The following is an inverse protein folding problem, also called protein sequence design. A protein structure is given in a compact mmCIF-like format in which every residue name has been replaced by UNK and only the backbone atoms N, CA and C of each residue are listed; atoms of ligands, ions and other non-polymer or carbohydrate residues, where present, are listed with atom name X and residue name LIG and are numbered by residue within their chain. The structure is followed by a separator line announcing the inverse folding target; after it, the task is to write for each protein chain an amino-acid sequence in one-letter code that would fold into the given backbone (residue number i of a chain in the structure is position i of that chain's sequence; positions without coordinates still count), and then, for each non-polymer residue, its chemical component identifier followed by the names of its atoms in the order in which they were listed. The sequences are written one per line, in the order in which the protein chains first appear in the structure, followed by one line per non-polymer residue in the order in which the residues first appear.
data_IF_532502257774
#
_entry.id   IF_532502257774
#
_cell.length_a   1.000
_cell.length_b   1.000
_cell.length_c   1.000
_cell.angle_alpha   90.00
_cell.angle_beta   90.00
_cell.angle_gamma   90.00
#
_symmetry.space_group_name_H-M   'P 1'
#
loop_
_entity.id
_entity.type
_entity.pdbx_description
1 polymer ?
#
# COMPACT_ATOMS: atom_id res chain seq x y z
N UNK A 1 -7.74 -0.20 -8.70
CA UNK A 1 -5.95 -0.61 -8.51
C UNK A 1 -5.72 -1.46 -7.76
N UNK A 2 -5.57 -1.64 -6.44
CA UNK A 2 -5.16 -2.28 -4.84
C UNK A 2 -5.50 -3.82 -4.86
N UNK A 3 -6.52 -4.11 -5.24
CA UNK A 3 -7.55 -5.40 -5.42
C UNK A 3 -6.87 -6.16 -6.74
N UNK A 4 -6.52 -5.44 -8.47
CA UNK A 4 -6.06 -6.14 -9.01
C UNK A 4 -4.44 -6.77 -9.14
N UNK A 5 -3.97 -5.60 -8.61
CA UNK A 5 -2.64 -5.86 -7.53
C UNK A 5 -2.42 -7.14 -6.96
N UNK A 6 -3.49 -7.16 -5.79
CA UNK A 6 -3.18 -8.18 -4.90
C UNK A 6 -3.74 -9.29 -5.24
N UNK A 7 -4.58 -9.36 -5.94
CA UNK A 7 -5.52 -11.41 -6.64
C UNK A 7 -4.99 -11.51 -7.94
N UNK A 8 -4.67 -10.57 -8.76
CA UNK A 8 -4.17 -10.70 -10.04
C UNK A 8 -1.92 -10.61 -10.32
N UNK A 9 -1.86 -9.43 -9.97
CA UNK A 9 -0.06 -9.25 -10.43
C UNK A 9 -0.12 -7.80 -10.41
N UNK A 10 1.10 -7.18 -10.59
CA UNK A 10 1.39 -5.73 -10.29
C UNK A 10 1.31 -5.33 -11.68
N UNK A 11 -0.35 -5.10 -12.13
CA UNK A 11 -0.74 -4.30 -13.52
C UNK A 11 -0.62 -3.03 -13.29
N UNK A 12 0.03 -2.43 -11.82
CA UNK A 12 0.21 -0.73 -11.94
C UNK A 12 1.50 -0.76 -12.49
N UNK A 13 2.19 -1.51 -12.64
CA UNK A 13 3.68 -1.13 -13.89
C UNK A 13 3.51 -0.72 -15.09
N UNK A 14 2.06 -1.46 -15.62
CA UNK A 14 2.25 -1.13 -17.04
C UNK A 14 0.94 -0.19 -17.36
N UNK A 15 0.10 0.14 -16.15
CA UNK A 15 -1.18 0.99 -16.36
C UNK A 15 -0.63 2.56 -15.69
N UNK A 16 0.49 2.54 -15.03
CA UNK A 16 0.70 3.78 -14.64
C UNK A 16 1.04 5.00 -14.76
N UNK A 17 -0.17 5.92 -15.30
CA UNK A 17 0.10 7.12 -16.00
C UNK A 17 1.10 8.18 -15.82
N UNK A 18 1.71 8.16 -14.23
CA UNK A 18 2.99 9.29 -14.35
C UNK A 18 4.11 8.22 -15.43
N UNK A 19 3.99 7.36 -15.30
CA UNK A 19 4.96 6.57 -15.89
C UNK A 19 4.72 6.68 -17.40
N UNK A 20 3.84 6.38 -17.86
CA UNK A 20 3.46 6.32 -19.25
C UNK A 20 3.51 7.95 -20.10
N UNK A 21 2.96 9.00 -19.12
CA UNK A 21 3.25 10.22 -19.93
C UNK A 21 4.66 10.56 -19.84
N UNK A 22 5.20 10.48 -18.73
CA UNK A 22 6.53 10.79 -19.04
C UNK A 22 7.49 9.53 -19.96
N UNK A 23 6.81 8.41 -20.22
CA UNK A 23 7.35 7.83 -21.09
C UNK A 23 7.44 8.60 -22.45
N UNK A 24 6.33 9.03 -23.17
CA UNK A 24 5.85 9.97 -23.87
C UNK A 24 7.09 11.11 -23.76
N UNK A 25 7.07 11.30 -23.27
CA UNK A 25 7.55 12.93 -22.91
C UNK A 25 9.17 12.87 -23.47
N UNK A 26 9.94 11.82 -23.09
CA UNK A 26 10.92 11.36 -22.88
C UNK A 26 11.43 10.40 -24.34
N UNK A 27 10.59 10.53 -25.15
CA UNK A 27 10.34 10.02 -26.65
C UNK A 27 10.33 11.18 -27.41
N UNK A 28 9.35 12.11 -27.18
CA UNK A 28 9.61 13.33 -27.93
C UNK A 28 10.85 14.00 -27.72
N UNK A 29 11.58 14.33 -26.86
CA UNK A 29 12.48 14.84 -26.17
C UNK A 29 13.57 13.78 -26.92
N UNK A 30 13.71 12.83 -27.00
CA UNK A 30 14.93 12.05 -27.78
C UNK A 30 15.05 12.45 -28.98
N UNK A 31 13.84 12.76 -29.76
CA UNK A 31 13.46 13.21 -31.07
C UNK A 31 14.07 14.19 -31.41
N UNK A 32 13.85 15.23 -30.36
CA UNK A 32 14.34 16.53 -30.77
C UNK A 32 15.57 17.31 -30.31
N UNK A 33 16.16 16.12 -29.16
CA UNK A 33 17.32 16.79 -28.55
C UNK A 33 18.38 15.61 -29.35
N UNK A 34 18.20 15.05 -30.33
CA UNK A 34 19.28 14.51 -30.82
C UNK A 34 19.72 13.18 -30.09
N UNK A 35 18.84 12.50 -29.06
CA UNK A 35 19.02 11.21 -28.90
C UNK A 35 19.22 11.06 -26.96
N UNK A 36 19.77 12.10 -26.84
CA UNK A 36 19.54 12.53 -25.13
C UNK A 36 18.55 12.57 -24.41
N UNK A 37 19.06 11.56 -23.32
CA UNK A 37 18.16 11.24 -22.21
C UNK A 37 16.94 12.61 -21.62
N UNK A 38 16.20 12.96 -21.64
CA UNK A 38 15.47 13.72 -20.46
C UNK A 38 15.32 13.40 -19.11
N UNK A 39 15.71 12.59 -18.62
CA UNK A 39 16.27 11.92 -17.77
C UNK A 39 17.80 12.80 -16.96
N UNK A 40 17.96 13.27 -15.51
CA UNK A 40 19.52 13.22 -15.44
C UNK A 40 20.28 12.08 -14.87
N UNK A 41 19.15 11.16 -14.17
CA UNK A 41 19.85 10.09 -14.11
C UNK A 41 20.32 10.31 -12.51
N UNK A 42 20.58 11.04 -11.83
CA UNK A 42 21.42 11.36 -10.43
C UNK A 42 21.23 10.55 -9.36
N UNK A 43 22.36 10.15 -8.87
CA UNK A 43 22.73 9.37 -7.74
C UNK A 43 21.44 9.11 -6.60
N UNK A 44 20.68 8.64 -6.67
CA UNK A 44 19.36 8.28 -5.43
C UNK A 44 20.30 7.82 -4.18
N UNK A 45 20.10 9.12 -2.69
CA UNK A 45 21.05 8.81 -1.83
C UNK A 45 20.57 7.14 -1.54
N UNK A 46 21.17 6.36 -0.96
CA UNK A 46 20.86 5.19 0.05
C UNK A 46 19.99 5.35 0.83
N UNK A 47 20.45 6.39 2.00
CA UNK A 47 19.96 6.47 3.10
C UNK A 47 18.28 7.15 3.52
N UNK A 48 17.51 7.18 2.01
CA UNK A 48 16.80 8.10 1.95
C UNK A 48 15.62 6.68 2.04
N UNK A 49 15.94 5.55 1.03
CA UNK A 49 15.13 4.19 0.96
C UNK A 49 13.77 4.37 0.28
N UNK A 50 13.16 4.25 0.84
CA UNK A 50 11.69 4.72 0.14
C UNK A 50 11.41 6.25 1.03
N UNK A 51 11.76 6.51 2.07
CA UNK A 51 11.23 8.19 2.72
C UNK A 51 10.39 8.82 1.73
N UNK A 52 10.40 8.96 0.72
CA UNK A 52 9.65 10.30 0.26
C UNK A 52 8.44 9.40 -0.23
N UNK A 53 8.20 8.13 -0.93
CA UNK A 53 7.33 7.29 -0.92
C UNK A 53 6.45 7.43 0.35
N UNK A 54 6.75 7.23 1.49
CA UNK A 54 6.36 7.70 2.72
C UNK A 54 5.55 8.91 2.94
N UNK A 55 6.49 9.76 2.87
CA UNK A 55 5.81 10.78 2.96
C UNK A 55 5.26 11.29 2.45
N UNK A 56 4.69 11.05 0.61
CA UNK A 56 4.10 11.19 -0.06
C UNK A 56 2.07 10.47 0.14
N UNK A 57 2.59 9.71 0.98
CA UNK A 57 1.96 8.18 1.18
C UNK A 57 1.06 9.17 2.59
N UNK A 58 1.93 9.42 3.48
CA UNK A 58 1.34 10.24 4.60
C UNK A 58 0.32 11.61 4.52
N UNK A 59 0.92 12.36 3.71
CA UNK A 59 0.54 13.33 2.91
C UNK A 59 -0.57 12.95 2.35
N UNK A 60 -1.21 12.22 1.28
CA UNK A 60 -2.27 11.42 0.70
C UNK A 60 -3.35 11.11 2.01
N UNK A 61 -2.61 10.58 2.61
CA UNK A 61 -3.83 9.74 3.88
C UNK A 61 -4.23 11.03 4.20
N UNK A 62 -3.60 11.85 4.56
CA UNK A 62 -3.95 13.12 5.68
C UNK A 62 -4.81 13.93 4.77
N UNK A 63 -4.65 14.10 3.67
CA UNK A 63 -5.93 14.65 2.69
C UNK A 63 -7.16 14.25 2.96
N UNK A 64 -7.05 12.22 2.58
CA UNK A 64 -8.17 11.66 2.51
C UNK A 64 -9.06 11.73 4.22
N UNK A 65 -8.00 11.41 4.58
CA UNK A 65 -8.85 11.73 6.39
C UNK A 65 -9.15 12.90 6.95
N UNK A 66 -8.38 13.95 6.81
CA UNK A 66 -8.68 14.81 7.90
C UNK A 66 -8.63 16.45 6.89
N UNK A 67 -8.52 16.55 5.81
CA UNK A 67 -8.83 17.21 5.14
C UNK A 67 -10.26 17.73 4.58
N UNK A 68 -10.91 18.70 5.18
CA UNK A 68 -12.31 19.33 4.79
C UNK A 68 -12.96 19.63 3.79
N UNK A 69 -11.70 19.49 2.38
CA UNK A 69 -11.98 20.25 1.03
C UNK A 69 -11.52 18.96 0.20
N UNK A 70 -11.08 17.72 0.56
CA UNK A 70 -10.92 16.53 -0.12
C UNK A 70 -11.99 16.53 -0.86
N UNK A 71 -13.64 16.51 -0.93
CA UNK A 71 -14.52 16.27 -1.87
C UNK A 71 -14.46 17.51 -2.96
N UNK A 72 -13.70 18.83 -2.92
CA UNK A 72 -14.62 19.56 -3.82
C UNK A 72 -13.16 19.76 -5.11
N UNK A 73 -14.37 19.62 -6.19
CA UNK A 73 -13.19 19.10 -7.45
C UNK A 73 -12.54 19.61 -7.67
N UNK A 74 -12.00 20.90 -7.36
CA UNK A 74 -10.88 22.13 -8.02
C UNK A 74 -9.75 21.49 -7.15
N UNK A 75 -9.59 21.28 -5.82
CA UNK A 75 -9.20 21.08 -4.72
C UNK A 75 -8.38 19.50 -4.95
N UNK A 76 -9.23 18.69 -5.36
CA UNK A 76 -8.72 17.68 -6.26
C UNK A 76 -7.73 17.89 -6.98
N UNK A 77 -8.56 18.61 -8.22
CA UNK A 77 -7.57 18.31 -9.34
C UNK A 77 -6.20 19.36 -9.08
N UNK A 78 -6.39 20.41 -7.80
CA UNK A 78 -4.73 20.30 -7.69
C UNK A 78 -3.96 20.38 -6.79
N UNK A 79 -4.46 19.09 -5.63
CA UNK A 79 -3.51 18.39 -5.54
C UNK A 79 -3.14 17.28 -6.25
N UNK A 80 -4.05 16.76 -7.16
CA UNK A 80 -4.02 15.71 -8.40
C UNK A 80 -2.58 16.12 -9.14
N UNK A 81 -2.60 17.35 -9.77
CA UNK A 81 -2.01 18.30 -10.65
C UNK A 81 -0.32 18.20 -9.74
N UNK A 82 -0.26 18.92 -8.50
CA UNK A 82 0.95 18.87 -7.49
C UNK A 82 1.58 17.57 -7.25
N UNK A 83 0.70 16.37 -7.17
CA UNK A 83 1.48 15.03 -6.90
C UNK A 83 2.03 14.54 -7.87
N UNK A 84 1.68 14.49 -9.57
CA UNK A 84 1.94 14.70 -10.77
C UNK A 84 3.26 15.04 -10.57
N UNK A 85 3.27 16.82 -10.83
CA UNK A 85 4.66 17.34 -10.74
C UNK A 85 5.30 16.90 -9.97
N UNK A 86 5.54 17.02 -8.74
CA UNK A 86 6.48 16.12 -7.43
C UNK A 86 6.74 14.64 -8.31
N UNK A 87 5.73 14.16 -9.05
CA UNK A 87 6.40 12.60 -9.34
C UNK A 87 7.15 12.87 -10.70
N UNK A 88 6.64 13.74 -11.96
CA UNK A 88 7.31 13.87 -12.58
C UNK A 88 8.91 14.11 -12.84
N UNK A 89 9.07 15.65 -11.49
CA UNK A 89 10.39 16.16 -11.42
C UNK A 89 11.12 14.80 -10.34
N UNK A 90 10.96 14.03 -9.53
CA UNK A 90 11.46 13.21 -9.16
C UNK A 90 11.88 11.65 -10.16
N UNK A 91 11.03 11.78 -11.13
CA UNK A 91 11.43 11.31 -12.69
C UNK A 91 12.65 11.81 -13.47
N UNK A 92 12.48 13.18 -13.41
CA UNK A 92 13.49 13.60 -13.95
C UNK A 92 15.10 13.81 -13.53
N UNK A 93 15.03 13.97 -12.01
CA UNK A 93 16.37 13.66 -11.25
C UNK A 93 16.92 12.70 -11.33
N UNK A 94 15.97 11.79 -10.63
CA UNK A 94 16.43 10.24 -10.85
C UNK A 94 16.47 9.31 -11.22
N UNK A 95 15.43 9.56 -12.21
CA UNK A 95 15.63 8.35 -13.31
C UNK A 95 13.90 7.46 -13.04
N UNK A 96 12.81 7.14 -13.84
CA UNK A 96 11.90 6.90 -13.72
C UNK A 96 11.59 5.27 -12.60
N UNK A 97 12.47 4.29 -13.27
CA UNK A 97 12.67 3.51 -12.49
C UNK A 97 12.85 3.56 -10.90
N UNK A 98 13.84 4.28 -10.84
CA UNK A 98 14.64 4.76 -9.49
C UNK A 98 13.23 5.41 -8.84
N UNK A 99 12.41 6.30 -8.92
CA UNK A 99 11.49 7.08 -8.58
C UNK A 99 10.32 6.37 -8.32
N UNK A 100 9.93 5.51 -9.55
CA UNK A 100 8.43 4.77 -9.07
C UNK A 100 9.02 3.58 -8.14
N UNK A 101 10.29 3.12 -7.59
CA UNK A 101 10.46 2.07 -6.65
C UNK A 101 10.43 3.16 -5.57
N UNK A 102 10.82 3.79 -5.41
CA UNK A 102 11.42 4.80 -3.90
C UNK A 102 10.46 5.60 -3.66
N UNK A 103 10.07 6.61 -4.56
CA UNK A 103 9.53 7.95 -4.14
C UNK A 103 8.09 7.78 -4.49
N UNK A 104 7.53 7.09 -5.50
CA UNK A 104 6.48 7.19 -6.02
C UNK A 104 5.38 6.17 -4.88
N UNK A 105 4.52 6.96 -4.21
CA UNK A 105 3.92 6.34 -3.04
C UNK A 105 2.84 5.24 -3.66
N UNK A 106 2.47 5.17 -4.65
CA UNK A 106 1.62 4.47 -5.08
C UNK A 106 1.80 3.42 -5.61
N UNK A 107 3.04 3.63 -6.39
CA UNK A 107 3.63 2.50 -7.11
C UNK A 107 4.68 1.32 -6.13
N UNK A 108 4.86 2.05 -4.45
CA UNK A 108 5.64 1.43 -3.96
C UNK A 108 4.17 0.13 -3.05
N UNK A 109 3.34 1.11 -3.01
CA UNK A 109 1.74 0.58 -2.28
C UNK A 109 1.56 -0.60 -3.18
N UNK A 110 1.11 -0.57 -4.47
CA UNK A 110 0.58 -1.38 -5.52
C UNK A 110 1.52 -2.39 -5.90
N UNK A 111 3.33 -2.51 -5.85
CA UNK A 111 4.20 -3.66 -6.14
C UNK A 111 4.37 -4.18 -5.02
N UNK A 112 4.04 -3.82 -3.61
CA UNK A 112 4.15 -4.08 -1.98
C UNK A 112 2.74 -5.35 -2.13
N UNK A 113 1.90 -4.70 -2.63
CA UNK A 113 0.11 -5.63 -2.66
C UNK A 113 0.07 -7.02 -3.85
N UNK A 114 1.01 -6.69 -4.84
CA UNK A 114 1.62 -7.72 -6.08
C UNK A 114 2.16 -8.53 -5.50
N UNK A 115 3.02 -8.46 -4.43
CA UNK A 115 3.86 -9.10 -3.82
C UNK A 115 3.11 -10.36 -3.41
N UNK A 116 1.69 -10.08 -2.53
CA UNK A 116 0.36 -10.81 -2.29
C UNK A 116 -0.56 -11.99 -3.54
N UNK A 117 -0.12 -11.40 -4.47
CA UNK A 117 -0.85 -11.90 -5.87
C UNK A 117 0.12 -13.42 -6.16
N UNK A 118 -0.64 -14.47 -6.75
CA UNK A 118 -0.28 -15.86 -7.33
C UNK A 118 0.79 -15.62 -8.74
N UNK A 119 0.60 -14.20 -9.78
CA UNK A 119 1.41 -14.09 -10.82
C UNK A 119 2.55 -13.48 -10.74
N UNK A 120 3.72 -13.58 -11.14
CA UNK A 120 4.95 -12.58 -10.89
C UNK A 120 5.30 -13.04 -12.54
N UNK A 121 6.09 -12.32 -13.43
CA UNK A 121 7.24 -11.97 -14.02
C UNK A 121 8.58 -12.12 -13.72
N UNK A 122 9.10 -13.56 -14.12
CA UNK A 122 10.76 -13.71 -14.00
C UNK A 122 11.07 -13.65 -15.42
N UNK A 123 12.68 -13.00 -14.83
CA UNK A 123 13.44 -12.61 -16.26
C UNK A 123 14.58 -13.98 -15.89
N UNK A 124 14.68 -14.94 -17.01
CA UNK A 124 15.67 -16.29 -16.97
C UNK A 124 16.88 -15.63 -17.07
N UNK A 125 17.08 -14.40 -18.08
CA UNK A 125 18.55 -14.44 -18.61
C UNK A 125 19.31 -13.43 -17.07
N UNK A 126 19.88 -14.04 -16.74
CA UNK A 126 21.00 -13.14 -15.33
C UNK A 126 21.65 -11.89 -15.71
N UNK A 127 22.35 -11.61 -17.64
CA UNK A 127 22.85 -10.62 -17.74
C UNK A 127 21.85 -9.44 -18.46
N UNK A 128 20.50 -9.79 -18.23
CA UNK A 128 20.11 -8.73 -18.57
C UNK A 128 19.95 -7.91 -17.25
N UNK A 129 20.11 -8.06 -16.00
CA UNK A 129 20.20 -7.86 -14.50
C UNK A 129 21.19 -7.23 -14.40
N UNK A 130 22.24 -7.29 -14.55
CA UNK A 130 23.38 -6.78 -14.78
C UNK A 130 23.84 -5.36 -14.85
N UNK A 131 22.97 -4.93 -15.99
CA UNK A 131 22.83 -3.76 -16.68
C UNK A 131 21.49 -2.49 -16.09
N UNK A 132 20.93 -2.92 -14.95
CA UNK A 132 19.50 -2.41 -14.01
C UNK A 132 19.95 -1.48 -13.43
N UNK A 133 19.36 -0.15 -13.18
CA UNK A 133 19.61 0.96 -12.87
C UNK A 133 19.48 0.47 -11.04
N UNK A 134 18.53 -0.57 -10.51
CA UNK A 134 18.19 -1.05 -9.54
C UNK A 134 18.62 -2.30 -8.94
N UNK A 135 18.88 -2.25 -8.33
CA UNK A 135 19.46 -4.13 -7.45
C UNK A 135 18.07 -4.57 -7.45
N UNK A 136 17.78 -5.87 -8.68
CA UNK A 136 16.36 -6.59 -8.92
C UNK A 136 16.23 -7.75 -8.71
N UNK A 137 17.79 -8.20 -8.22
CA UNK A 137 17.60 -9.86 -7.64
C UNK A 137 17.67 -10.14 -6.46
N UNK A 138 16.49 -10.75 -6.16
CA UNK A 138 16.30 -11.35 -4.95
C UNK A 138 17.54 -12.29 -4.51
N UNK A 139 17.94 -12.61 -2.89
CA UNK A 139 18.73 -13.77 -2.59
C UNK A 139 18.72 -15.26 -3.46
N UNK A 140 18.37 -15.33 -4.15
CA UNK A 140 17.61 -16.80 -4.69
C UNK A 140 18.68 -16.14 -6.36
N UNK A 141 18.93 -15.15 -6.89
CA UNK A 141 19.34 -14.60 -7.86
C UNK A 141 18.70 -14.59 -8.86
N UNK A 142 16.92 -14.84 -8.84
CA UNK A 142 16.09 -14.48 -9.71
C UNK A 142 15.30 -12.87 -9.87
N UNK A 143 15.28 -12.50 -10.88
CA UNK A 143 14.75 -11.24 -10.73
C UNK A 143 13.23 -11.46 -11.36
N UNK A 144 12.26 -10.57 -10.00
CA UNK A 144 11.07 -10.57 -10.07
C UNK A 144 10.39 -9.33 -10.43
N UNK A 145 9.64 -9.21 -11.35
CA UNK A 145 8.49 -7.99 -11.36
C UNK A 145 9.37 -7.01 -11.96
N UNK A 146 10.47 -6.73 -12.51
CA UNK A 146 11.17 -5.54 -12.40
C UNK A 146 10.68 -5.41 -14.07
N UNK A 147 10.65 -4.33 -14.05
CA UNK A 147 10.05 -3.55 -15.22
C UNK A 147 11.08 -2.73 -16.04
N UNK A 148 12.45 -2.54 -15.83
CA UNK A 148 13.65 -2.64 -16.50
C UNK A 148 14.08 -3.41 -17.29
N UNK A 149 14.25 -4.59 -16.40
CA UNK A 149 14.71 -5.78 -17.03
C UNK A 149 13.64 -6.40 -17.65
N UNK A 150 12.15 -6.47 -17.81
CA UNK A 150 11.18 -6.65 -18.26
C UNK A 150 11.23 -5.80 -19.96
N UNK A 151 11.78 -4.88 -20.21
CA UNK A 151 11.76 -3.97 -21.40
C UNK A 151 12.96 -4.45 -21.65
N UNK A 152 14.10 -4.84 -21.34
CA UNK A 152 14.96 -4.84 -22.21
C UNK A 152 15.09 -6.40 -22.43
N UNK A 153 14.13 -7.04 -21.75
CA UNK A 153 14.49 -8.37 -21.85
C UNK A 153 13.78 -9.32 -23.44
N UNK A 154 14.27 -10.20 -24.26
CA UNK A 154 13.32 -10.58 -25.51
C UNK A 154 12.16 -11.76 -24.77
N UNK A 155 11.46 -12.06 -25.84
CA UNK A 155 10.35 -12.54 -25.49
C UNK A 155 10.44 -13.81 -24.70
N UNK A 156 11.24 -14.84 -25.29
CA UNK A 156 12.05 -16.12 -24.73
C UNK A 156 12.50 -15.95 -23.52
N UNK A 157 13.50 -14.84 -22.66
CA UNK A 157 13.32 -14.38 -21.44
C UNK A 157 12.68 -14.74 -20.10
N UNK A 158 11.32 -13.91 -20.61
CA UNK A 158 10.36 -13.29 -20.12
C UNK A 158 9.19 -14.41 -19.70
N UNK A 159 9.23 -14.58 -18.17
CA UNK A 159 8.51 -15.91 -17.91
C UNK A 159 7.57 -15.57 -17.07
N UNK A 160 6.04 -16.21 -17.26
CA UNK A 160 4.74 -15.96 -16.53
C UNK A 160 5.05 -17.27 -15.50
N UNK A 161 5.23 -16.96 -14.28
CA UNK A 161 5.13 -17.81 -12.92
C UNK A 161 3.67 -17.47 -12.58
N UNK A 162 3.60 -19.01 -11.75
CA UNK A 162 2.19 -19.05 -10.83
C UNK A 162 3.03 -19.29 -9.72
N UNK A 163 2.62 -18.10 -8.84
CA UNK A 163 2.50 -18.98 -7.08
C UNK A 163 1.94 -19.04 -6.26
N UNK A 164 1.53 -19.49 -4.99
CA UNK A 164 0.55 -19.94 -3.98
C UNK A 164 0.66 -18.31 -3.72
N UNK A 165 -0.67 -17.46 -3.39
CA UNK A 165 -0.75 -16.54 -2.91
C UNK A 165 0.44 -15.93 -1.68
N UNK A 166 0.20 -15.12 -1.53
CA UNK A 166 1.28 -14.41 -0.67
C UNK A 166 3.14 -14.80 -0.45
N UNK A 167 3.16 -15.92 -0.64
CA UNK A 167 4.40 -16.27 -0.95
C UNK A 167 5.55 -15.64 -0.99
N UNK A 168 5.28 -14.13 -2.19
CA UNK A 168 5.83 -12.95 -2.48
C UNK A 168 6.45 -12.04 -1.37
N UNK A 169 5.72 -12.09 -0.53
CA UNK A 169 6.07 -11.56 1.18
C UNK A 169 7.30 -11.92 1.24
N UNK A 170 7.11 -13.39 1.41
CA UNK A 170 8.66 -14.40 2.29
C UNK A 170 10.04 -13.83 1.01
N UNK A 171 9.95 -12.74 0.35
CA UNK A 171 11.29 -12.45 -0.62
C UNK A 171 12.20 -11.17 0.41
N UNK A 172 13.35 -11.39 0.84
CA UNK A 172 13.60 -9.86 1.56
C UNK A 172 14.39 -9.13 1.04
N UNK A 173 13.81 -8.85 -0.38
CA UNK A 173 14.30 -7.84 -1.39
C UNK A 173 14.53 -6.09 -0.75
N UNK A 174 13.46 -5.69 0.06
CA UNK A 174 13.47 -4.44 -0.07
C UNK A 174 13.39 -4.37 2.04
N UNK A 175 14.15 -5.14 2.46
CA UNK A 175 13.91 -5.09 3.76
C UNK A 175 14.45 -3.72 4.71
N UNK A 176 13.78 -2.34 4.72
CA UNK A 176 14.31 -1.60 5.38
C UNK A 176 13.64 -0.76 6.20
N UNK A 177 14.53 0.20 7.51
CA UNK A 177 13.45 0.62 8.10
C UNK A 177 12.17 1.64 7.56
N UNK A 178 12.64 2.24 6.47
CA UNK A 178 11.55 2.86 5.89
C UNK A 178 10.54 2.32 4.69
N UNK A 179 10.84 1.01 4.72
CA UNK A 179 9.62 0.21 4.42
C UNK A 179 8.74 -0.18 5.19
N UNK A 180 9.12 -0.75 6.03
CA UNK A 180 8.79 -0.66 7.61
C UNK A 180 7.72 -0.27 7.92
N UNK A 181 7.97 0.98 8.20
CA UNK A 181 7.48 2.22 8.23
C UNK A 181 6.34 2.55 7.57
N UNK A 182 6.47 2.68 6.09
CA UNK A 182 5.65 2.32 4.97
C UNK A 182 4.43 1.24 4.95
N UNK A 183 4.49 0.02 5.28
CA UNK A 183 4.05 -0.81 5.47
C UNK A 183 3.05 -0.73 6.63
N UNK A 184 3.43 0.02 7.83
CA UNK A 184 2.82 0.36 9.17
C UNK A 184 1.67 1.66 8.54
N UNK A 185 1.99 2.66 8.13
CA UNK A 185 1.52 3.68 7.49
C UNK A 185 -0.41 3.39 6.83
N UNK A 186 0.22 2.07 5.84
CA UNK A 186 -0.72 1.67 4.97
C UNK A 186 -1.68 1.20 6.03
N UNK A 187 -1.47 0.08 6.98
CA UNK A 187 -2.51 -0.52 7.66
C UNK A 187 -2.93 0.81 8.77
N UNK A 188 -1.77 1.36 9.69
CA UNK A 188 -2.51 2.56 10.01
C UNK A 188 -3.72 2.98 9.31
N UNK A 189 -3.01 3.80 8.48
CA UNK A 189 -4.10 4.47 7.64
C UNK A 189 -5.22 4.16 7.82
N UNK A 190 -5.53 2.77 6.92
CA UNK A 190 -6.87 2.15 6.69
C UNK A 190 -7.86 1.80 8.51
N UNK A 191 -6.89 1.87 9.17
CA UNK A 191 -7.61 1.41 10.70
C UNK A 191 -8.00 2.87 10.88
N UNK A 192 -7.46 3.72 11.04
CA UNK A 192 -7.66 5.55 11.21
C UNK A 192 -8.90 5.98 10.66
N UNK A 193 -9.33 5.54 9.21
CA UNK A 193 -10.17 5.83 8.55
C UNK A 193 -11.63 5.39 9.35
N UNK A 194 -11.57 3.90 9.32
CA UNK A 194 -12.72 2.88 10.26
C UNK A 194 -12.89 3.74 11.33
N UNK A 195 -11.62 4.10 12.56
CA UNK A 195 -11.36 4.26 13.75
C UNK A 195 -12.26 6.06 13.74
N UNK A 196 -11.91 6.63 13.02
CA UNK A 196 -12.24 8.37 13.19
C UNK A 196 -14.23 8.07 12.93
N UNK A 197 -14.90 6.93 12.35
CA UNK A 197 -15.98 6.79 12.42
C UNK A 197 -17.25 6.18 13.60
N UNK A 198 -15.97 6.19 14.06
CA UNK A 198 -16.57 5.26 15.70
C UNK A 198 -17.09 6.72 16.97
N UNK A 199 -18.11 6.31 17.52
CA UNK A 199 -18.29 7.17 18.98
C UNK A 199 -17.00 7.35 19.60
N UNK A 200 -16.31 6.46 19.82
CA UNK A 200 -14.98 6.02 20.68
C UNK A 200 -14.14 7.76 20.04
N UNK A 201 -13.93 7.89 19.24
CA UNK A 201 -12.95 8.82 18.16
C UNK A 201 -13.75 10.20 18.47
N UNK A 202 -15.26 9.94 18.90
CA UNK A 202 -16.48 11.29 19.11
C UNK A 202 -16.01 11.92 20.49
N UNK A 203 -15.65 11.04 21.27
CA UNK A 203 -15.31 11.47 22.88
C UNK A 203 -14.10 12.07 22.80
N UNK A 204 -13.33 11.25 22.09
CA UNK A 204 -11.75 11.89 22.14
C UNK A 204 -11.97 13.23 21.56
N UNK A 205 -11.87 13.68 20.56
CA UNK A 205 -12.08 14.87 20.15
C UNK A 205 -13.19 15.61 20.80
N UNK A 206 -14.24 15.32 21.70
CA UNK A 206 -15.04 16.72 22.29
C UNK A 206 -13.71 17.26 23.52
N UNK A 207 -12.87 15.58 24.24
CA UNK A 207 -12.04 16.38 25.18
C UNK A 207 -10.85 16.93 24.57
N UNK A 208 -10.30 16.72 23.31
CA UNK A 208 -9.53 18.07 22.96
C UNK A 208 -10.11 19.27 22.40
N UNK A 209 -11.19 19.27 21.88
CA UNK A 209 -11.65 20.53 21.52
C UNK A 209 -11.92 21.67 22.48
N UNK A 210 -12.47 20.82 23.77
CA UNK A 210 -12.13 22.37 25.16
C UNK A 210 -10.81 22.61 25.07
N UNK A 211 -9.79 22.42 24.58
CA UNK A 211 -8.33 23.47 24.33
C UNK A 211 -8.12 23.43 23.04
N UNK A 212 -8.47 22.64 22.15
CA UNK A 212 -8.05 23.29 20.75
C UNK A 212 -9.80 23.64 19.92
N UNK A 213 -9.66 24.90 19.55
CA UNK A 213 -11.23 25.25 19.04
C UNK A 213 -11.23 24.92 17.19
N UNK A 214 -10.46 24.12 17.22
CA UNK A 214 -10.25 23.40 15.09
C UNK A 214 -9.96 22.37 15.56
N UNK A 215 -11.06 21.86 14.58
CA UNK A 215 -11.55 20.58 14.65
C UNK A 215 -10.61 19.78 13.41
N UNK A 216 -10.27 20.55 12.18
CA UNK A 216 -9.24 19.96 11.39
C UNK A 216 -8.00 19.82 12.07
N UNK A 217 -7.49 20.65 13.70
CA UNK A 217 -6.53 20.19 14.19
C UNK A 217 -6.30 19.27 15.19
N UNK A 218 -7.48 18.98 15.58
CA UNK A 218 -7.69 17.74 16.48
C UNK A 218 -7.33 16.41 15.74
N UNK A 219 -8.32 16.52 13.98
CA UNK A 219 -8.22 15.12 13.85
C UNK A 219 -6.66 15.32 13.26
N UNK A 220 -5.95 15.97 12.27
CA UNK A 220 -4.64 16.22 12.56
C UNK A 220 -3.74 15.71 13.48
N UNK A 221 -3.54 15.92 14.71
CA UNK A 221 -3.10 15.43 15.68
C UNK A 221 -3.44 14.10 15.95
N UNK A 222 -4.29 13.77 16.09
CA UNK A 222 -5.30 12.55 16.01
C UNK A 222 -4.40 11.68 15.46
N UNK A 223 -4.03 11.99 14.48
CA UNK A 223 -3.75 11.29 13.19
C UNK A 223 -2.41 10.95 13.19
N UNK A 224 -1.42 11.98 13.59
CA UNK A 224 0.02 11.70 13.85
C UNK A 224 -0.31 11.48 14.82
N UNK A 225 -0.48 10.84 15.90
CA UNK A 225 -0.63 10.37 17.56
C UNK A 225 -1.07 8.97 17.46
N UNK A 226 -2.01 8.72 16.35
CA UNK A 226 -2.29 7.35 16.28
C UNK A 226 -1.19 6.77 15.35
N UNK A 227 -0.36 7.11 14.27
CA UNK A 227 0.39 6.67 13.90
C UNK A 227 1.65 6.18 14.38
N UNK A 228 2.08 7.22 15.56
CA UNK A 228 2.92 6.91 16.39
C UNK A 228 2.99 6.01 17.14
N UNK A 229 1.28 6.20 17.71
CA UNK A 229 1.41 4.91 19.24
C UNK A 229 1.25 3.24 17.71
N UNK A 230 0.76 3.50 16.71
CA UNK A 230 1.11 2.16 16.01
C UNK A 230 2.53 1.52 15.96
N UNK A 231 3.04 2.51 15.55
CA UNK A 231 4.39 1.95 15.06
C UNK A 231 5.44 1.55 16.69
N UNK A 232 4.82 2.40 17.74
CA UNK A 232 4.94 1.88 19.42
C UNK A 232 4.85 0.63 19.59
N UNK A 233 3.59 0.52 19.07
CA UNK A 233 2.90 -0.92 19.37
C UNK A 233 3.91 -1.76 18.94
N UNK A 234 3.72 -1.61 17.45
CA UNK A 234 4.53 -3.14 16.80
C UNK A 234 5.69 -3.02 16.90
N UNK A 235 6.85 -2.16 17.11
CA UNK A 235 7.88 -1.90 18.04
C UNK A 235 8.08 -2.55 19.13
N UNK A 236 7.25 -2.68 20.39
CA UNK A 236 7.26 -3.33 21.43
C UNK A 236 6.52 -4.64 21.31
N UNK A 237 5.91 -5.43 20.16
CA UNK A 237 5.92 -6.79 20.50
C UNK A 237 7.31 -7.10 19.60
N UNK A 238 7.63 -6.61 18.61
CA UNK A 238 9.25 -6.50 18.05
C UNK A 238 9.76 -7.12 18.83
N UNK A 239 10.24 -6.46 20.27
CA UNK A 239 11.31 -6.57 21.32
C UNK A 239 10.73 -7.52 21.83
N UNK A 240 9.68 -7.84 22.37
CA UNK A 240 9.14 -9.32 22.81
C UNK A 240 9.46 -10.50 21.86
N UNK A 241 9.30 -10.49 20.42
CA UNK A 241 9.71 -11.52 19.55
C UNK A 241 11.14 -11.71 19.59
N UNK A 242 12.23 -10.83 19.90
CA UNK A 242 13.70 -10.51 19.66
C UNK A 242 13.73 -11.42 21.42
N UNK A 243 13.03 -11.15 22.44
CA UNK A 243 13.17 -11.27 23.55
C UNK A 243 12.96 -12.81 24.15
N UNK A 244 12.19 -13.58 23.42
CA UNK A 244 11.33 -14.90 23.35
C UNK A 244 12.23 -15.89 22.41
N UNK A 245 12.66 -15.42 21.36
CA UNK A 245 14.01 -15.62 20.59
C UNK A 245 15.34 -15.83 20.79
N UNK A 246 15.50 -15.38 21.97
CA UNK A 246 16.62 -15.54 22.95
C UNK A 246 18.11 -14.56 22.78
N UNK A 247 17.13 -13.33 22.75
CA UNK A 247 17.52 -11.73 22.47
C UNK A 247 19.60 -11.78 21.23
N UNK A 248 19.18 -12.37 20.43
CA UNK A 248 20.23 -12.65 19.38
C UNK A 248 20.11 -11.72 18.01
N UNK A 249 19.06 -11.18 18.30
CA UNK A 249 18.72 -10.41 16.82
C UNK A 249 18.31 -8.97 17.70
N UNK A 250 18.54 -7.96 16.70
CA UNK A 250 18.27 -6.50 17.19
C UNK A 250 16.67 -6.42 16.98
N UNK A 251 16.22 -5.11 17.24
CA UNK A 251 14.67 -5.12 17.87
C UNK A 251 14.22 -4.67 16.21
N UNK A 252 15.36 -3.97 15.74
CA UNK A 252 14.97 -3.32 14.26
C UNK A 252 14.86 -4.80 13.00
N UNK A 253 15.94 -5.39 13.39
CA UNK A 253 15.97 -6.66 12.80
C UNK A 253 14.45 -7.20 12.27
N UNK A 254 14.31 -7.49 13.71
CA UNK A 254 13.20 -8.32 13.89
C UNK A 254 12.19 -7.68 13.58
N UNK A 255 12.10 -6.37 13.67
CA UNK A 255 10.72 -5.50 13.03
C UNK A 255 10.65 -5.28 11.41
N UNK A 256 11.66 -5.11 10.53
CA UNK A 256 11.50 -5.36 9.53
C UNK A 256 11.54 -6.55 8.84
N UNK A 257 11.99 -8.04 9.52
CA UNK A 257 11.58 -8.89 9.16
C UNK A 257 9.80 -9.29 9.45
N UNK A 258 9.59 -9.68 10.34
CA UNK A 258 8.52 -9.57 10.37
C UNK A 258 7.29 -8.62 9.74
N UNK A 259 7.37 -7.66 9.64
CA UNK A 259 6.39 -6.51 8.79
C UNK A 259 5.60 -6.69 7.78
N UNK A 260 6.38 -7.67 6.96
CA UNK A 260 5.44 -8.13 5.72
C UNK A 260 4.46 -9.56 5.73
N UNK A 261 4.80 -9.84 6.96
CA UNK A 261 3.83 -10.28 7.76
C UNK A 261 2.50 -10.32 8.14
N UNK A 262 2.49 -8.85 8.02
CA UNK A 262 1.32 -7.61 8.58
C UNK A 262 0.42 -7.72 6.79
N UNK A 263 1.02 -7.87 5.44
CA UNK A 263 0.55 -7.11 4.40
C UNK A 263 -0.60 -7.38 4.44
N UNK A 264 -0.72 -9.06 4.46
CA UNK A 264 -2.13 -9.77 4.41
C UNK A 264 -3.68 -8.98 5.51
N UNK A 265 -3.01 -8.39 6.29
CA UNK A 265 -3.88 -8.05 7.02
C UNK A 265 -4.54 -6.41 6.80
N UNK A 266 -3.55 -6.03 6.55
CA UNK A 266 -3.77 -4.14 5.57
C UNK A 266 -4.31 -4.97 4.42
N UNK A 267 -4.04 -5.83 3.75
CA UNK A 267 -5.39 -5.98 2.49
C UNK A 267 -6.60 -6.01 3.15
N UNK A 268 -6.78 -7.80 3.51
CA UNK A 268 -7.76 -7.78 4.12
C UNK A 268 -8.74 -6.66 4.86
N UNK A 269 -8.48 -5.68 5.66
CA UNK A 269 -8.75 -4.53 6.35
C UNK A 269 -9.36 -3.78 5.07
N UNK A 270 -8.12 -3.20 4.30
CA UNK A 270 -8.47 -2.56 2.93
C UNK A 270 -10.01 -3.06 2.08
N UNK A 271 -9.66 -4.50 1.93
CA UNK A 271 -10.60 -5.14 1.05
C UNK A 271 -12.39 -5.01 1.91
N UNK A 272 -11.89 -5.29 2.89
CA UNK A 272 -13.36 -5.10 3.85
C UNK A 272 -14.04 -3.60 4.18
N UNK A 273 -12.82 -2.62 4.41
CA UNK A 273 -13.05 -1.42 4.32
C UNK A 273 -13.75 -0.71 3.04
N UNK A 274 -13.54 -1.07 1.91
CA UNK A 274 -13.98 -0.36 0.75
C UNK A 274 -14.83 -1.02 -0.20
N UNK A 275 -15.28 -2.45 0.53
CA UNK A 275 -16.07 -3.13 -0.57
C UNK A 275 -17.44 -2.28 -0.55
N UNK A 276 -17.79 -1.75 0.69
CA UNK A 276 -19.11 -1.53 0.26
C UNK A 276 -19.52 0.42 -0.65
N UNK A 277 -18.08 0.81 -0.48
CA UNK A 277 -17.72 1.95 -1.15
C UNK A 277 -17.82 1.46 -2.73
N UNK A 278 -17.10 0.27 -3.52
CA UNK A 278 -17.26 -0.15 -4.61
C UNK A 278 -18.17 -0.74 -5.12
N UNK A 279 -19.06 -1.10 -4.30
CA UNK A 279 -20.25 -1.57 -5.02
C UNK A 279 -21.54 -1.15 -4.72
N UNK A 280 -21.15 -0.07 -4.24
CA UNK A 280 -22.62 0.78 -3.72
C UNK A 280 -22.40 2.15 -5.03
N UNK A 281 -21.01 3.20 -4.34
CA UNK A 281 -21.02 3.86 -4.68
C UNK A 281 -20.29 4.08 -5.95
N UNK A 282 -19.67 2.77 -6.42
CA UNK A 282 -18.98 2.41 -7.52
C UNK A 282 -19.92 2.31 -8.69
N UNK A 283 -20.78 2.28 -8.67
CA UNK A 283 -21.99 2.46 -9.91
C UNK A 283 -22.26 3.48 -10.33
N UNK A 284 -21.62 4.72 -9.52
CA UNK A 284 -21.87 6.42 -10.23
C UNK A 284 -20.57 6.08 -11.19
N UNK A 285 -20.07 5.50 -11.47
CA UNK A 285 -19.17 5.52 -12.60
C UNK A 285 -20.19 5.49 -14.14
N UNK A 286 -21.02 4.57 -13.64
CA UNK A 286 -21.96 4.55 -14.91
C UNK A 286 -22.38 5.67 -15.41
N UNK A 287 -23.89 6.12 -14.65
CA UNK A 287 -23.83 7.77 -15.30
C UNK A 287 -22.90 8.72 -15.77
N UNK A 288 -21.63 8.75 -14.74
CA UNK A 288 -20.21 9.57 -15.24
C UNK A 288 -19.61 9.09 -16.71
N UNK A 289 -19.90 7.91 -17.03
CA UNK A 289 -19.44 7.58 -18.72
C UNK A 289 -20.07 8.16 -19.59
N UNK A 290 -21.27 8.30 -19.04
CA UNK A 290 -22.32 9.00 -20.00
C UNK A 290 -22.36 10.25 -20.04
N UNK A 291 -22.02 10.95 -18.98
CA UNK A 291 -21.51 12.40 -19.09
C UNK A 291 -20.68 13.02 -18.06
N UNK A 292 -19.54 12.94 -18.55
CA UNK A 292 -17.78 12.83 -17.86
C UNK A 292 -17.93 14.68 -17.31
N UNK A 293 -18.10 15.18 -18.52
CA UNK A 293 -17.96 16.83 -17.93
C UNK A 293 -19.34 17.09 -17.62
N UNK A 294 -20.34 17.13 -17.48
CA UNK A 294 -21.44 17.73 -16.79
C UNK A 294 -22.78 18.50 -17.47
N UNK A 295 -21.79 18.39 -19.19
CA UNK A 295 -22.66 19.33 -19.98
C UNK A 295 -23.94 18.40 -20.38
N UNK A 296 -24.42 17.38 -19.50
CA UNK A 296 -25.94 17.06 -19.94
C UNK A 296 -25.35 16.01 -21.02
N UNK A 297 -25.05 15.51 -21.31
CA UNK A 297 -25.03 14.68 -21.96
C UNK A 297 -25.85 13.03 -21.84
N UNK A 298 -25.16 11.96 -23.13
CA UNK A 298 -26.46 10.95 -22.44
C UNK A 298 -25.45 9.67 -23.99
N UNK A 299 -24.21 9.68 -23.60
CA UNK A 299 -23.15 9.00 -24.73
C UNK A 299 -23.96 7.49 -24.36
N UNK A 300 -24.43 6.90 -23.81
CA UNK A 300 -24.44 5.51 -23.18
C UNK A 300 -25.79 5.48 -22.83
N UNK A 301 -26.74 6.32 -23.10
CA UNK A 301 -27.62 6.22 -22.45
C UNK A 301 -28.14 5.82 -21.25
N UNK A 302 -27.19 5.60 -20.12
CA UNK A 302 -27.03 5.66 -18.97
C UNK A 302 -27.15 6.82 -17.76
N UNK A 303 -27.24 8.72 -18.49
CA UNK A 303 -27.19 9.53 -17.49
C UNK A 303 -27.69 9.78 -16.41
N UNK A 304 -29.10 8.80 -17.11
CA UNK A 304 -30.54 8.88 -15.81
C UNK A 304 -30.39 7.57 -14.58
N UNK A 305 -29.17 6.82 -14.89
CA UNK A 305 -28.81 5.86 -13.67
C UNK A 305 -28.91 5.91 -12.84
N UNK A 306 -29.85 5.41 -11.81
CA UNK A 306 -29.65 5.40 -10.27
C UNK A 306 -29.51 4.84 -9.13
N UNK A 307 -27.97 5.03 -8.24
CA UNK A 307 -27.75 3.53 -7.47
C UNK A 307 -28.56 2.43 -6.97
N UNK A 308 -28.35 1.74 -6.97
CA UNK A 308 -28.59 0.53 -5.90
C UNK A 308 -28.18 -0.17 -5.34
N UNK A 309 -29.09 1.06 -4.31
CA UNK A 309 -28.19 0.14 -2.65
C UNK A 309 -28.90 -0.57 -2.05
N UNK A 310 -29.95 -1.44 -3.05
CA UNK A 310 -30.00 -2.84 -2.24
C UNK A 310 -29.38 -3.85 -3.15
N UNK A 311 -28.21 -3.35 -3.73
CA UNK A 311 -27.52 -4.82 -4.82
C UNK A 311 -26.64 -5.54 -3.88
N UNK A 312 -26.51 -5.09 -2.60
CA UNK A 312 -25.87 -5.62 -1.69
C UNK A 312 -26.31 -5.42 0.14
N UNK A 313 -27.04 -6.44 0.57
CA UNK A 313 -27.50 -6.84 1.77
C UNK A 313 -26.16 -6.35 2.94
N UNK A 314 -27.25 -5.81 3.90
CA UNK A 314 -25.91 -5.68 4.97
C UNK A 314 -24.81 -6.65 5.74
N UNK A 315 -26.12 -7.67 5.70
CA UNK A 315 -25.75 -9.29 6.58
C UNK A 315 -24.65 -9.79 5.33
N UNK A 316 -24.38 -10.10 4.02
CA UNK A 316 -23.76 -9.82 3.12
C UNK A 316 -22.80 -9.39 3.17
N UNK A 317 -22.47 -7.88 3.33
CA UNK A 317 -21.54 -7.30 3.72
C UNK A 317 -20.79 -7.26 4.69
N UNK A 318 -21.05 -7.32 5.87
CA UNK A 318 -20.67 -8.25 7.23
C UNK A 318 -19.97 -8.83 7.54
N UNK A 319 -20.62 -9.88 6.71
CA UNK A 319 -20.14 -11.61 6.91
C UNK A 319 -19.31 -11.75 5.79
N UNK A 320 -19.06 -10.75 4.93
CA UNK A 320 -17.99 -10.78 3.48
C UNK A 320 -16.78 -10.12 4.77
N UNK A 321 -17.21 -9.11 5.13
CA UNK A 321 -15.80 -8.09 5.92
C UNK A 321 -15.14 -9.34 6.97
N UNK A 322 -16.02 -9.75 7.85
CA UNK A 322 -15.60 -10.71 9.01
C UNK A 322 -14.61 -11.89 8.25
N UNK A 323 -15.20 -12.65 7.59
CA UNK A 323 -14.38 -13.98 6.66
C UNK A 323 -13.11 -13.00 6.12
N UNK A 324 -12.73 -12.16 5.43
CA UNK A 324 -11.81 -11.51 5.06
C UNK A 324 -10.80 -10.91 5.76
N UNK A 325 -11.38 -10.39 7.11
CA UNK A 325 -10.65 -10.09 7.89
C UNK A 325 -9.69 -11.04 8.59
N UNK A 326 -10.32 -12.65 8.99
CA UNK A 326 -10.03 -13.59 9.43
C UNK A 326 -9.22 -14.44 8.34
N UNK A 327 -9.60 -14.21 7.20
CA UNK A 327 -8.45 -14.65 6.77
C UNK A 327 -7.33 -14.07 6.24
N UNK A 328 -7.30 -12.99 6.38
CA UNK A 328 -6.13 -12.10 6.14
C UNK A 328 -5.15 -12.29 7.28
N UNK A 329 -5.57 -12.45 8.36
CA UNK A 329 -4.84 -12.63 9.67
C UNK A 329 -4.12 -14.47 9.93
N UNK A 330 -5.09 -15.09 9.38
CA UNK A 330 -4.78 -16.68 9.14
C UNK A 330 -3.36 -16.69 8.36
N UNK A 331 -3.43 -15.94 6.83
CA UNK A 331 -2.04 -15.91 6.31
C UNK A 331 -1.26 -15.35 6.75
N UNK A 332 -1.70 -13.52 7.41
CA UNK A 332 -0.21 -13.16 8.14
C UNK A 332 0.17 -14.07 9.60
N UNK A 333 -0.27 -15.18 10.18
CA UNK A 333 0.04 -16.28 11.01
C UNK A 333 1.21 -17.02 10.52
N UNK A 334 0.92 -17.46 9.21
CA UNK A 334 1.03 -18.39 8.58
C UNK A 334 2.85 -17.99 7.63
N UNK A 335 2.58 -16.71 7.26
CA UNK A 335 3.65 -15.69 6.88
C UNK A 335 4.98 -15.23 8.08
N UNK A 336 4.24 -15.28 8.91
CA UNK A 336 5.13 -15.06 10.65
C UNK A 336 5.46 -16.50 10.95
N UNK A 337 5.07 -17.49 10.76
CA UNK A 337 5.96 -18.19 10.97
C UNK A 337 7.15 -18.78 10.54
N UNK A 338 6.76 -19.20 9.34
CA UNK A 338 7.84 -19.40 8.11
C UNK A 338 8.72 -18.38 8.35
N UNK A 339 8.57 -17.03 8.40
CA UNK A 339 9.76 -16.01 8.59
C UNK A 339 10.50 -16.20 10.11
N UNK A 340 9.79 -16.62 11.08
CA UNK A 340 10.22 -17.46 12.31
C UNK A 340 11.39 -18.35 12.19
N UNK A 341 10.86 -19.53 11.42
CA UNK A 341 11.44 -20.38 10.99
C UNK A 341 12.66 -20.28 10.49
N UNK A 342 13.22 -19.01 9.19
CA UNK A 342 14.65 -18.98 8.91
C UNK A 342 15.03 -17.75 9.24
N UNK A 343 14.44 -17.22 10.54
CA UNK A 343 15.53 -16.13 11.39
C UNK A 343 16.49 -17.60 12.38
N UNK A 344 14.75 -18.51 12.99
CA UNK A 344 15.73 -19.50 14.08
C UNK A 344 16.13 -20.36 13.89
N UNK A 345 17.72 -20.95 14.22
CA UNK A 345 18.07 -22.28 13.86
C UNK A 345 16.77 -23.61 14.54
N UNK A 346 16.92 -23.25 15.54
CA UNK A 346 16.14 -23.81 16.77
C UNK A 346 14.77 -24.14 16.71
N UNK A 347 13.81 -24.69 16.41
CA UNK A 347 12.11 -25.10 16.27
C UNK A 347 12.12 -24.74 17.25
N UNK A 348 12.30 -24.52 18.80
CA UNK A 348 11.90 -24.45 19.82
C UNK A 348 11.74 -23.19 20.21
N UNK A 349 12.55 -22.27 19.87
CA UNK A 349 13.43 -20.76 19.84
C UNK A 349 12.33 -20.34 18.87
N UNK A 350 12.19 -20.89 17.81
CA UNK A 350 11.07 -20.01 16.47
C UNK A 350 9.74 -20.15 16.81
N UNK A 351 9.30 -21.37 17.84
CA UNK A 351 7.87 -21.49 18.06
C UNK A 351 7.68 -20.54 19.11
N UNK A 352 8.41 -20.26 20.25
CA UNK A 352 8.05 -19.44 21.39
C UNK A 352 8.65 -18.22 20.93
N UNK A 353 8.91 -17.71 20.12
CA UNK A 353 9.49 -16.51 19.46
C UNK A 353 7.97 -15.40 18.79
N UNK A 354 7.10 -16.50 18.51
CA UNK A 354 5.93 -16.11 17.88
C UNK A 354 4.93 -15.99 18.62
N UNK A 355 4.64 -16.74 20.04
CA UNK A 355 3.48 -15.88 21.15
C UNK A 355 3.52 -14.47 20.89
N UNK A 356 4.58 -13.44 21.32
CA UNK A 356 3.85 -12.06 21.40
C UNK A 356 3.51 -11.67 19.65
N UNK A 357 3.76 -11.68 18.40
CA UNK A 357 3.02 -11.81 17.69
C UNK A 357 1.66 -11.97 17.33
N UNK A 358 1.93 -13.58 17.76
CA UNK A 358 0.01 -14.16 17.96
C UNK A 358 -0.98 -13.04 18.70
N UNK A 359 -0.67 -12.87 19.97
CA UNK A 359 -1.03 -11.44 20.92
C UNK A 359 -1.13 -10.24 20.14
N UNK A 360 -0.35 -9.93 19.31
CA UNK A 360 -0.53 -9.05 18.56
C UNK A 360 -1.80 -9.16 17.78
N UNK A 361 -1.51 -10.02 16.84
CA UNK A 361 -2.72 -10.35 15.75
C UNK A 361 -3.63 -10.61 15.92
N UNK A 362 -4.37 -10.89 17.17
CA UNK A 362 -5.38 -11.57 17.97
C UNK A 362 -6.08 -10.34 18.70
N UNK A 363 -5.10 -8.98 19.30
CA UNK A 363 -6.03 -8.05 19.41
C UNK A 363 -6.42 -7.21 18.80
N UNK A 364 -5.36 -6.83 17.24
CA UNK A 364 -5.59 -6.55 16.12
C UNK A 364 -6.47 -6.80 15.23
N UNK A 365 -6.81 -8.26 15.49
CA UNK A 365 -8.39 -8.95 15.16
C UNK A 365 -9.14 -8.49 15.30
N UNK A 366 -9.60 -8.73 17.34
CA UNK A 366 -10.52 -7.96 17.83
C UNK A 366 -10.78 -6.25 17.95
N UNK A 367 -10.04 -5.54 17.77
CA UNK A 367 -9.87 -4.08 17.50
C UNK A 367 -10.53 -3.88 15.89
N UNK A 368 -10.16 -4.43 14.92
CA UNK A 368 -10.73 -4.53 13.84
C UNK A 368 -11.82 -4.75 13.46
N UNK A 369 -12.52 -6.18 13.96
CA UNK A 369 -13.74 -6.47 14.66
C UNK A 369 -14.52 -5.69 14.97
N UNK A 370 -14.38 -4.87 16.29
CA UNK A 370 -15.07 -3.79 17.25
C UNK A 370 -15.00 -2.53 16.10
N UNK A 371 -13.87 -2.33 15.77
CA UNK A 371 -14.37 -1.02 14.85
C UNK A 371 -15.75 -1.25 13.61
N UNK A 372 -15.74 -2.47 13.03
CA UNK A 372 -16.64 -2.60 11.86
C UNK A 372 -18.01 -2.51 12.28
N UNK A 373 -18.07 -3.68 13.81
CA UNK A 373 -19.18 -3.36 14.16
C UNK A 373 -19.43 -1.89 14.94
N UNK A 374 -19.18 -0.75 15.13
CA UNK A 374 -19.23 0.48 15.73
C UNK A 374 -20.45 1.12 14.70
N UNK A 375 -21.46 1.51 15.17
CA UNK A 375 -22.46 2.56 13.89
C UNK A 375 -22.20 3.35 13.13
N UNK A 376 -21.72 3.84 12.25
CA UNK A 376 -21.63 4.47 11.58
C UNK A 376 -22.06 6.04 11.90
N UNK A 377 -20.84 6.89 12.14
CA UNK A 377 -21.50 8.45 12.54
C UNK A 377 -21.33 9.16 11.70
N UNK A 378 -22.63 9.42 10.47
CA UNK A 378 -22.23 10.76 9.68
C UNK A 378 -21.17 11.84 9.86
N UNK A 379 -20.49 12.34 9.25
CA UNK A 379 -19.62 13.18 9.34
C UNK A 379 -20.46 14.36 8.87
#
# INVERSE_FOLDING_TARGET
MAYICALIGNLWSVVNPWKIIFEWAELIYMRCASGERLSRQLKYPKYWGVWPGVFLFFCFAWIENVYSNAVVPKEIALLALSYSLITWAGMFFFGKEVWLRRGEAFSIAFTLFAKFAPLEIRIANPEICSHCSVECRGQDGVCVDCSECFNRASFVDRQLNLRPYAIGLLRKEDSSFSMMTFVLLILATVTFDGFISTPAWMNIQNIFLQFVSEISTVASLGFVAFYIVFICIYLFFSLLIAVFGGGNYSVISIAVTFVYSIVPIALAYHFAHYLYLLLIQGQLIIPLLSDPFGYGWNLFGTASYRVNVKLVGAEFYWLTALVTIVLGHVIAVYIGHISALRIYRSQKISVRSQYPMLVLMISYTITSIWILAQPIISR
#
